data_IF_748000949755
#
_entry.id   IF_748000949755
#
_cell.length_a   1.000
_cell.length_b   1.000
_cell.length_c   1.000
_cell.angle_alpha   90.00
_cell.angle_beta   90.00
_cell.angle_gamma   90.00
#
_symmetry.space_group_name_H-M   'P 1'
#
loop_
_entity.id
_entity.type
_entity.pdbx_description
1 polymer ?
#
# COMPACT_ATOMS: atom_id res chain seq x y z
N UNK A 1 -10.20 -5.43 9.77
CA UNK A 1 -9.50 -4.63 8.09
C UNK A 1 -10.47 -5.37 7.08
N UNK A 2 -10.47 -5.08 6.06
CA UNK A 2 -11.55 -5.30 5.10
C UNK A 2 -10.71 -6.18 4.30
N UNK A 3 -11.12 -7.36 3.57
CA UNK A 3 -10.02 -8.04 2.78
C UNK A 3 -9.38 -7.58 1.31
N UNK A 4 -10.00 -6.36 0.62
CA UNK A 4 -9.59 -5.26 0.13
C UNK A 4 -8.39 -4.77 0.45
N UNK A 5 -8.25 -3.99 1.47
CA UNK A 5 -7.78 -3.32 1.97
C UNK A 5 -6.40 -4.26 2.48
N UNK A 6 -6.36 -5.74 3.40
CA UNK A 6 -5.79 -6.66 3.44
C UNK A 6 -4.83 -7.05 2.02
N UNK A 7 -5.57 -7.13 0.43
CA UNK A 7 -4.96 -7.33 -0.37
C UNK A 7 -4.15 -6.51 -1.02
N UNK A 8 -4.68 -5.26 -0.58
CA UNK A 8 -3.71 -3.92 -1.15
C UNK A 8 -2.25 -3.72 -0.01
N UNK A 9 -2.22 -3.90 0.98
CA UNK A 9 -1.32 -3.77 1.48
C UNK A 9 -0.19 -5.00 1.73
N UNK A 10 -0.81 -6.01 1.30
CA UNK A 10 -0.26 -7.72 0.48
C UNK A 10 0.72 -7.11 -0.53
N UNK A 11 -0.19 -6.57 -1.58
CA UNK A 11 1.03 -6.14 -3.02
C UNK A 11 1.73 -5.23 -2.46
N UNK A 12 1.19 -3.91 -1.66
CA UNK A 12 2.18 -3.22 -1.12
C UNK A 12 3.67 -3.29 -0.55
N UNK A 13 2.97 -4.39 -0.08
CA UNK A 13 4.40 -4.81 0.85
C UNK A 13 5.49 -5.27 -0.18
N UNK A 14 4.69 -6.47 -1.13
CA UNK A 14 5.39 -7.43 -2.29
C UNK A 14 6.45 -6.40 -2.76
N UNK A 15 5.69 -5.41 -3.96
CA UNK A 15 5.95 -4.21 -4.30
C UNK A 15 7.62 -3.48 -3.50
N UNK A 16 7.17 -3.24 -2.57
CA UNK A 16 8.66 -2.69 -1.65
C UNK A 16 9.38 -3.63 -1.44
N UNK A 17 9.32 -4.81 -1.52
CA UNK A 17 10.38 -5.92 -1.55
C UNK A 17 10.90 -5.84 -2.31
N UNK A 18 10.36 -6.25 -3.89
CA UNK A 18 11.10 -6.37 -5.02
C UNK A 18 11.90 -5.15 -5.83
N UNK A 19 11.24 -4.10 -5.02
CA UNK A 19 11.85 -2.59 -5.77
C UNK A 19 12.44 -1.74 -4.89
N UNK A 20 12.08 -1.95 -3.60
CA UNK A 20 13.29 -1.20 -2.52
C UNK A 20 12.74 -0.02 -2.46
N UNK A 21 11.82 0.91 -2.99
CA UNK A 21 11.45 2.36 -3.06
C UNK A 21 9.88 2.31 -2.72
N UNK A 22 9.76 3.36 -2.02
CA UNK A 22 7.89 3.96 -1.66
C UNK A 22 6.85 3.14 -2.82
N UNK A 23 5.82 2.54 -2.91
CA UNK A 23 5.01 2.23 -3.52
C UNK A 23 3.89 3.55 -3.70
N UNK A 24 3.45 3.90 -5.14
CA UNK A 24 2.16 4.92 -4.93
C UNK A 24 1.28 4.20 -5.51
N UNK A 25 -0.38 4.97 -5.49
CA UNK A 25 -1.58 4.51 -6.00
C UNK A 25 -1.26 4.13 -7.38
N UNK A 26 -0.88 4.39 -8.31
CA UNK A 26 -0.94 4.09 -9.88
C UNK A 26 0.16 3.17 -9.78
N UNK A 27 0.69 2.63 -9.25
CA UNK A 27 1.85 1.19 -9.35
C UNK A 27 0.68 0.22 -9.20
N UNK A 28 0.14 0.49 -7.99
CA UNK A 28 -0.84 -0.68 -7.36
C UNK A 28 -2.06 -0.98 -8.40
N UNK A 29 -2.51 0.50 -8.45
CA UNK A 29 -3.53 0.10 -9.85
C UNK A 29 -3.15 -0.92 -10.69
N UNK A 30 -2.28 -0.52 -11.26
CA UNK A 30 -1.54 -1.27 -12.46
C UNK A 30 -1.01 -2.74 -12.10
N UNK A 31 -1.04 -2.85 -10.73
CA UNK A 31 -0.66 -4.15 -10.10
C UNK A 31 -1.87 -5.27 -10.63
N UNK A 32 -1.47 -6.78 -10.96
CA UNK A 32 -2.24 -7.78 -11.14
C UNK A 32 -2.99 -8.50 -10.15
N UNK A 33 -4.46 -8.33 -10.38
CA UNK A 33 -5.15 -8.65 -9.22
C UNK A 33 -5.98 -7.99 -8.29
N UNK A 34 -5.98 -6.83 -8.37
CA UNK A 34 -6.55 -5.45 -7.92
C UNK A 34 -7.88 -5.31 -8.28
N UNK A 35 -7.64 -5.10 -9.66
CA UNK A 35 -8.13 -4.48 -10.32
C UNK A 35 -9.41 -3.49 -9.99
N UNK A 36 -9.17 -2.34 -9.15
CA UNK A 36 -9.28 -1.71 -8.81
C UNK A 36 -8.89 0.06 -9.29
N UNK A 37 -9.93 0.63 -9.31
CA UNK A 37 -9.22 2.77 -10.07
C UNK A 37 -7.77 3.29 -8.62
N UNK A 38 -7.56 3.70 -9.28
CA UNK A 38 -6.25 4.68 -8.40
C UNK A 38 -6.91 5.46 -7.31
N UNK A 39 -7.92 6.00 -7.20
CA UNK A 39 -8.66 6.57 -6.66
C UNK A 39 -8.92 5.39 -5.42
N UNK A 40 -10.14 4.23 -5.59
CA UNK A 40 -10.38 3.65 -4.24
C UNK A 40 -8.91 3.66 -3.89
N UNK A 41 -7.71 3.11 -4.69
CA UNK A 41 -6.48 2.42 -4.15
C UNK A 41 -5.98 3.44 -2.84
N UNK A 42 -6.46 4.68 -3.69
CA UNK A 42 -5.98 5.61 -2.64
C UNK A 42 -6.42 6.19 -1.30
N UNK A 43 -8.30 6.00 -1.27
CA UNK A 43 -8.92 5.75 -0.26
C UNK A 43 -8.32 4.35 0.43
N UNK A 44 -8.31 3.46 0.19
CA UNK A 44 -7.81 2.69 1.29
C UNK A 44 -6.53 2.26 1.71
N UNK A 45 -5.42 3.45 1.07
CA UNK A 45 -4.12 3.58 1.16
C UNK A 45 -4.03 4.60 2.81
N UNK A 46 -5.06 5.70 2.44
CA UNK A 46 -5.31 6.07 3.70
C UNK A 46 -5.72 5.62 5.13
N UNK A 47 -6.59 4.72 4.66
CA UNK A 47 -7.13 4.22 5.46
C UNK A 47 -5.98 3.09 6.37
N UNK A 48 -4.83 2.56 5.67
CA UNK A 48 -4.18 1.87 6.02
C UNK A 48 -3.16 2.59 6.80
N UNK A 49 -2.62 3.87 6.13
CA UNK A 49 -1.80 4.71 7.10
C UNK A 49 -2.16 5.07 8.09
N UNK A 50 -3.65 5.39 8.53
CA UNK A 50 -4.44 5.78 9.76
C UNK A 50 -4.72 4.86 10.88
N UNK A 51 -4.37 3.41 10.38
CA UNK A 51 -4.30 2.42 11.19
C UNK A 51 -2.46 2.20 11.45
N UNK A 52 -1.68 2.70 11.33
CA UNK A 52 -0.19 2.40 11.46
C UNK A 52 0.29 1.45 10.60
N UNK A 53 -0.20 0.97 9.40
CA UNK A 53 0.23 -0.21 9.11
C UNK A 53 1.32 0.09 7.41
N UNK A 54 0.95 1.15 7.40
CA UNK A 54 1.82 2.00 6.26
C UNK A 54 2.31 3.47 6.51
N UNK A 55 3.16 4.15 5.83
CA UNK A 55 3.31 5.28 6.13
C UNK A 55 4.46 6.14 5.12
N UNK A 56 4.08 7.57 5.01
CA UNK A 56 5.19 7.74 4.43
C UNK A 56 6.39 8.64 4.17
N UNK A 57 6.90 7.97 3.14
CA UNK A 57 8.40 8.56 4.02
C UNK A 57 8.63 9.68 3.53
N UNK A 58 9.40 10.62 4.09
CA UNK A 58 9.90 11.91 3.94
C UNK A 58 9.97 12.67 3.21
N UNK A 59 10.23 12.54 1.62
CA UNK A 59 10.30 13.12 0.52
C UNK A 59 9.44 12.39 -0.41
N UNK A 60 8.82 11.50 -0.02
CA UNK A 60 7.98 10.80 -1.22
C UNK A 60 6.70 10.72 -1.31
N UNK A 61 5.89 11.10 -2.48
CA UNK A 61 4.55 10.73 -2.69
C UNK A 61 3.94 9.14 -2.54
N UNK A 62 5.21 8.22 -2.51
CA UNK A 62 4.51 7.05 -2.18
C UNK A 62 4.37 6.65 -0.70
N UNK A 63 4.87 5.41 -0.32
CA UNK A 63 3.98 4.80 1.05
C UNK A 63 4.64 3.37 1.26
N UNK A 64 5.52 3.10 2.28
CA UNK A 64 6.42 2.07 2.61
C UNK A 64 5.62 1.26 3.99
N UNK A 65 5.60 -0.45 4.13
CA UNK A 65 4.93 -0.72 5.06
C UNK A 65 5.91 0.07 6.48
N UNK A 66 5.12 0.06 7.47
CA UNK A 66 5.45 -0.08 8.77
C UNK A 66 6.06 -1.50 9.76
N UNK A 67 6.39 -1.62 10.71
CA UNK A 67 6.95 -3.00 11.03
C UNK A 67 5.55 -3.52 11.60
N UNK A 68 4.65 -2.88 11.85
CA UNK A 68 2.99 -3.10 11.93
C UNK A 68 2.15 -4.18 10.77
N UNK A 69 2.74 -3.27 9.73
CA UNK A 69 2.46 -3.77 8.78
C UNK A 69 2.75 -4.95 7.94
N UNK A 70 4.08 -5.15 8.00
CA UNK A 70 4.61 -6.97 8.13
C UNK A 70 4.69 -7.86 8.90
N UNK A 71 3.72 -7.12 9.68
CA UNK A 71 3.04 -8.26 11.42
C UNK A 71 1.98 -8.91 10.63
N UNK A 72 1.10 -8.70 9.76
CA UNK A 72 -0.37 -8.86 9.89
C UNK A 72 -0.30 -9.98 8.88
#
# INVERSE_FOLDING_TARGET
MSERAQRILKVLIEKYIDHGQPVGSSILAKSAGLDLSSATIRNVMADLEEMGLIKAPHTSAGRIPTEQGYRL
#
